data_IF_893274052154
#
_entry.id   IF_893274052154
#
_cell.length_a   1.000
_cell.length_b   1.000
_cell.length_c   1.000
_cell.angle_alpha   90.00
_cell.angle_beta   90.00
_cell.angle_gamma   90.00
#
_symmetry.space_group_name_H-M   'P 1'
#
loop_
_entity.id
_entity.type
_entity.pdbx_description
1 polymer ?
#
# COMPACT_ATOMS: atom_id res chain seq x y z
N UNK A 1 41.62 48.30 18.11
CA UNK A 1 39.96 47.70 18.23
C UNK A 1 40.46 46.65 19.02
N UNK A 2 39.76 46.59 20.22
CA UNK A 2 39.27 45.34 21.23
C UNK A 2 39.30 44.09 20.95
N UNK A 3 39.93 42.87 20.71
CA UNK A 3 39.30 41.32 20.54
C UNK A 3 37.98 41.45 19.96
N UNK A 4 36.99 41.21 20.22
CA UNK A 4 35.88 41.39 20.33
C UNK A 4 35.22 41.76 19.16
N UNK A 5 35.92 43.46 18.76
CA UNK A 5 35.37 43.80 17.49
C UNK A 5 36.27 43.69 16.03
N UNK A 6 37.62 42.91 16.67
CA UNK A 6 37.96 42.84 15.42
C UNK A 6 37.61 41.13 15.01
N UNK A 7 36.42 40.21 15.93
CA UNK A 7 35.83 39.20 15.78
C UNK A 7 34.55 39.79 14.86
N UNK A 8 33.80 40.47 15.81
CA UNK A 8 32.43 40.90 15.32
C UNK A 8 32.94 41.73 13.83
N UNK A 9 33.99 42.08 13.14
CA UNK A 9 34.08 42.74 12.20
C UNK A 9 34.61 41.85 10.91
N UNK A 10 35.12 40.47 11.37
CA UNK A 10 35.76 39.52 10.79
C UNK A 10 34.18 38.91 10.43
N UNK A 11 33.38 38.42 11.26
CA UNK A 11 31.65 37.47 11.36
C UNK A 11 31.04 38.95 10.11
N UNK A 12 31.32 40.02 10.21
CA UNK A 12 29.86 41.06 9.38
C UNK A 12 31.17 40.77 8.02
N UNK A 13 32.13 40.05 7.71
CA UNK A 13 32.66 40.24 6.93
C UNK A 13 31.59 38.99 5.51
N UNK A 14 31.40 38.03 6.44
CA UNK A 14 30.48 37.42 5.81
C UNK A 14 29.00 36.96 5.27
N UNK A 15 29.38 36.97 3.85
CA UNK A 15 27.65 37.28 3.15
C UNK A 15 26.67 36.05 4.16
N UNK A 16 25.54 36.87 4.25
CA UNK A 16 24.38 35.62 4.66
C UNK A 16 24.86 35.21 5.92
N UNK A 17 25.78 35.37 6.65
CA UNK A 17 25.92 35.00 8.02
C UNK A 17 25.13 34.44 8.96
N UNK A 18 23.93 34.58 9.30
CA UNK A 18 22.73 34.26 10.07
C UNK A 18 22.24 32.55 9.15
N UNK A 19 21.84 32.66 7.85
CA UNK A 19 21.61 31.51 6.91
C UNK A 19 22.35 30.67 7.01
N UNK A 20 23.64 31.11 6.85
CA UNK A 20 24.43 29.91 7.05
C UNK A 20 24.84 29.22 8.17
N UNK A 21 24.96 30.25 9.04
CA UNK A 21 24.69 29.20 10.61
C UNK A 21 23.66 28.32 11.10
N UNK A 22 22.55 28.88 10.28
CA UNK A 22 21.64 27.95 10.33
C UNK A 22 21.71 26.25 9.93
N UNK A 23 21.83 27.14 8.66
CA UNK A 23 22.42 25.85 7.79
C UNK A 23 23.41 24.74 8.15
N UNK A 24 24.46 25.64 8.91
CA UNK A 24 25.46 24.60 9.40
C UNK A 24 25.21 23.78 10.54
N UNK A 25 24.26 24.89 11.18
CA UNK A 25 23.70 23.88 12.66
C UNK A 25 22.43 22.93 12.20
N UNK A 26 21.69 23.03 11.41
CA UNK A 26 20.99 21.85 10.47
C UNK A 26 21.73 20.85 10.16
N UNK A 27 22.81 21.20 9.61
CA UNK A 27 23.53 19.89 8.98
C UNK A 27 24.22 19.43 9.92
N UNK A 28 24.76 19.17 11.11
CA UNK A 28 25.33 18.80 12.22
C UNK A 28 24.45 18.68 13.10
N UNK A 29 23.17 18.65 13.37
CA UNK A 29 21.97 18.04 13.94
C UNK A 29 21.00 17.63 13.35
N UNK A 30 21.10 17.28 11.57
CA UNK A 30 20.22 16.32 10.86
C UNK A 30 20.01 15.35 11.90
N UNK A 31 20.74 14.88 11.58
CA UNK A 31 20.44 13.36 12.46
C UNK A 31 19.83 13.29 14.43
N UNK A 32 20.05 13.84 14.69
CA UNK A 32 19.61 14.28 15.72
C UNK A 32 18.10 14.81 16.02
N UNK A 33 17.93 15.68 14.45
CA UNK A 33 16.85 15.81 14.01
C UNK A 33 15.88 14.79 13.71
N UNK A 34 16.15 13.91 13.02
CA UNK A 34 15.90 12.61 12.31
C UNK A 34 15.44 11.70 13.76
N UNK A 35 16.19 11.80 14.40
CA UNK A 35 16.14 10.84 15.64
C UNK A 35 14.80 11.18 16.89
N UNK A 36 15.11 12.37 17.14
CA UNK A 36 14.25 13.38 17.94
C UNK A 36 12.78 13.34 17.23
N UNK A 37 12.70 13.63 15.94
CA UNK A 37 11.61 13.60 15.08
C UNK A 37 10.77 12.21 15.76
N UNK A 38 9.32 11.74 16.58
CA UNK A 38 9.23 11.14 17.50
C UNK A 38 9.41 9.77 16.51
N UNK A 39 9.37 8.78 17.55
CA UNK A 39 9.72 7.24 16.80
C UNK A 39 8.59 7.21 15.80
N UNK A 40 7.23 7.51 16.92
CA UNK A 40 6.12 7.63 15.65
C UNK A 40 6.04 8.01 14.54
N UNK A 41 6.38 9.16 13.91
CA UNK A 41 6.70 9.69 13.02
C UNK A 41 7.57 8.93 11.92
N UNK A 42 8.81 8.68 12.12
CA UNK A 42 10.13 8.12 11.37
C UNK A 42 9.29 6.76 11.45
N UNK A 43 8.73 5.65 12.56
CA UNK A 43 8.05 4.55 12.56
C UNK A 43 7.21 4.42 11.81
N UNK A 44 6.04 5.44 11.21
CA UNK A 44 5.51 5.52 10.59
C UNK A 44 5.17 5.76 9.23
N UNK A 45 5.92 6.45 8.84
CA UNK A 45 6.57 7.51 7.12
C UNK A 45 6.82 6.55 6.48
N UNK A 46 8.40 5.70 6.86
CA UNK A 46 9.35 5.10 6.05
C UNK A 46 8.65 3.63 6.10
N UNK A 47 7.80 2.83 7.23
CA UNK A 47 7.15 1.33 6.64
C UNK A 47 5.95 1.80 6.36
N UNK A 48 5.47 2.98 6.70
CA UNK A 48 4.00 3.16 5.74
C UNK A 48 3.89 2.87 3.96
N UNK A 49 4.85 3.61 3.62
CA UNK A 49 5.07 3.45 2.31
C UNK A 49 5.65 2.23 1.84
N UNK A 50 6.89 1.59 2.40
CA UNK A 50 7.13 0.35 2.25
C UNK A 50 5.98 -0.60 2.16
N UNK A 51 5.10 -0.49 3.51
CA UNK A 51 4.24 -1.62 3.84
C UNK A 51 2.97 -1.38 2.27
N UNK A 52 2.78 -0.67 1.92
CA UNK A 52 2.12 -0.68 0.55
C UNK A 52 2.66 -0.45 -0.46
N UNK A 53 3.78 -0.55 -0.81
CA UNK A 53 4.32 -1.27 -1.82
C UNK A 53 4.64 -2.24 -1.51
N UNK A 54 4.93 -3.28 -0.60
CA UNK A 54 4.69 -4.75 -0.37
C UNK A 54 3.72 -4.60 -0.28
N UNK A 55 2.35 -4.95 -0.50
CA UNK A 55 1.51 -5.27 -0.31
C UNK A 55 0.96 -5.05 -1.63
N UNK A 56 1.21 -4.13 -2.67
CA UNK A 56 1.13 -4.38 -3.93
C UNK A 56 1.55 -5.03 -5.01
N UNK A 57 2.76 -5.15 -4.55
CA UNK A 57 3.56 -6.37 -5.41
C UNK A 57 3.14 -7.67 -4.62
N UNK A 58 2.78 -7.96 -3.27
CA UNK A 58 2.28 -9.22 -2.97
C UNK A 58 1.25 -9.55 -3.97
N UNK A 59 0.32 -8.71 -3.75
CA UNK A 59 -0.95 -8.87 -4.74
C UNK A 59 -0.87 -9.11 -6.04
N UNK A 60 0.33 -8.67 -6.91
CA UNK A 60 0.82 -8.38 -8.38
C UNK A 60 1.35 -9.78 -8.47
N UNK A 61 2.06 -10.21 -7.59
CA UNK A 61 2.93 -11.49 -7.85
C UNK A 61 1.97 -13.14 -7.46
N UNK A 62 1.36 -12.38 -6.59
CA UNK A 62 0.21 -13.60 -5.74
C UNK A 62 -0.72 -14.44 -7.09
N UNK A 63 -0.24 -15.72 -7.32
CA UNK A 63 -0.67 -16.75 -8.43
C UNK A 63 -2.01 -17.24 -7.84
N UNK A 64 -2.03 -17.24 -5.96
CA UNK A 64 -3.22 -18.00 -5.73
C UNK A 64 -4.26 -16.75 -5.87
N UNK A 65 -3.90 -15.07 -5.75
CA UNK A 65 -4.93 -14.33 -5.97
C UNK A 65 -5.35 -14.20 -7.78
N UNK A 66 -4.46 -14.41 -8.60
CA UNK A 66 -4.91 -14.18 -9.69
C UNK A 66 -5.81 -15.64 -10.33
N UNK A 67 -5.59 -16.79 -10.21
CA UNK A 67 -6.20 -17.55 -10.20
C UNK A 67 -7.85 -17.32 -9.37
N UNK A 68 -7.60 -17.43 -8.13
CA UNK A 68 -9.36 -16.74 -7.53
C UNK A 68 -10.04 -15.37 -8.70
N UNK A 69 -9.36 -14.66 -9.11
CA UNK A 69 -9.71 -13.50 -9.70
C UNK A 69 -10.42 -14.12 -11.04
N UNK A 70 -9.49 -15.41 -12.02
CA UNK A 70 -10.23 -15.86 -13.04
C UNK A 70 -11.37 -16.74 -12.49
N UNK A 71 -10.87 -17.31 -11.71
CA UNK A 71 -12.71 -17.82 -11.11
C UNK A 71 -13.65 -16.85 -10.82
N UNK A 72 -13.61 -16.13 -10.29
CA UNK A 72 -14.69 -14.93 -9.98
C UNK A 72 -15.31 -14.38 -11.30
N UNK A 73 -14.44 -14.25 -12.34
CA UNK A 73 -14.64 -13.99 -13.88
C UNK A 73 -16.10 -14.92 -14.42
N UNK A 74 -14.98 -16.26 -14.25
CA UNK A 74 -15.51 -17.62 -14.90
C UNK A 74 -16.93 -17.60 -14.03
N UNK A 75 -17.00 -17.59 -12.54
CA UNK A 75 -18.98 -17.67 -12.22
C UNK A 75 -19.33 -16.50 -12.35
N UNK A 76 -18.87 -15.38 -11.86
CA UNK A 76 -19.31 -14.09 -12.50
C UNK A 76 -20.62 -14.26 -14.18
N UNK A 77 -19.25 -14.58 -14.78
CA UNK A 77 -20.01 -14.56 -16.62
C UNK A 77 -21.22 -15.77 -16.61
N UNK A 78 -20.60 -17.03 -16.09
CA UNK A 78 -21.91 -18.42 -15.95
C UNK A 78 -22.77 -17.64 -15.00
N UNK A 79 -23.40 -16.94 -13.87
CA UNK A 79 -24.62 -17.28 -13.52
C UNK A 79 -24.82 -15.74 -14.02
N UNK A 80 -24.41 -14.65 -14.81
CA UNK A 80 -24.60 -13.52 -15.29
C UNK A 80 -25.22 -14.05 -17.11
N UNK A 81 -25.48 -15.37 -17.55
CA UNK A 81 -25.99 -15.71 -18.69
C UNK A 81 -27.05 -15.84 -18.45
N UNK A 82 -27.98 -15.78 -17.33
CA UNK A 82 -29.32 -15.91 -16.68
C UNK A 82 -29.99 -14.77 -17.06
N UNK A 83 -29.32 -13.16 -17.20
CA UNK A 83 -30.50 -12.32 -17.82
C UNK A 83 -30.02 -12.44 -19.31
N UNK A 84 -31.11 -11.88 -19.54
CA UNK A 84 -31.33 -11.77 -21.09
C UNK A 84 -30.53 -10.27 -21.55
N UNK A 85 -30.13 -9.20 -21.03
CA UNK A 85 -29.55 -8.21 -21.38
C UNK A 85 -27.87 -8.50 -20.86
N UNK A 86 -27.49 -9.81 -20.27
CA UNK A 86 -26.13 -9.97 -20.10
C UNK A 86 -24.86 -10.12 -21.22
N UNK A 87 -24.18 -9.56 -21.23
CA UNK A 87 -22.84 -10.00 -22.02
C UNK A 87 -21.70 -10.50 -21.42
N UNK A 88 -21.18 -11.50 -21.71
CA UNK A 88 -19.91 -11.32 -21.46
C UNK A 88 -18.59 -10.86 -21.03
N UNK A 89 -18.44 -10.79 -19.92
CA UNK A 89 -17.86 -9.38 -19.66
C UNK A 89 -16.47 -10.22 -19.58
N UNK A 90 -14.86 -9.33 -19.64
CA UNK A 90 -13.56 -9.53 -19.50
C UNK A 90 -12.60 -9.54 -18.28
N UNK A 91 -13.45 -8.60 -17.63
CA UNK A 91 -12.94 -7.94 -16.03
C UNK A 91 -14.36 -7.24 -15.21
N UNK A 92 -13.91 -7.80 -14.11
CA UNK A 92 -14.78 -6.43 -13.17
C UNK A 92 -14.26 -5.62 -11.76
N UNK A 93 -14.59 -5.25 -11.54
CA UNK A 93 -14.54 -4.32 -10.34
C UNK A 93 -14.13 -4.58 -9.39
N UNK A 94 -12.70 -4.45 -7.96
CA UNK A 94 -12.14 -5.26 -7.16
C UNK A 94 -13.32 -5.09 -5.90
N UNK A 95 -14.35 -4.01 -6.34
CA UNK A 95 -15.32 -3.94 -5.09
C UNK A 95 -16.61 -5.35 -5.16
N UNK A 96 -16.34 -6.15 -6.39
CA UNK A 96 -17.18 -7.33 -6.32
C UNK A 96 -16.85 -8.37 -5.66
N UNK A 97 -15.46 -8.37 -5.34
CA UNK A 97 -15.33 -9.31 -4.00
C UNK A 97 -15.81 -9.39 -2.67
N UNK A 98 -15.93 -8.43 -2.83
CA UNK A 98 -16.93 -7.98 -1.03
C UNK A 98 -18.03 -8.41 -1.03
N UNK A 99 -18.56 -8.75 -2.29
CA UNK A 99 -19.99 -9.13 -2.49
C UNK A 99 -20.28 -10.89 -2.78
N UNK A 100 -19.28 -11.72 -2.85
CA UNK A 100 -19.00 -12.80 -3.09
C UNK A 100 -19.67 -13.20 -2.11
N UNK A 101 -19.91 -12.86 -0.68
CA UNK A 101 -20.68 -13.74 0.42
C UNK A 101 -22.10 -13.39 0.32
N UNK A 102 -22.85 -12.23 -0.20
CA UNK A 102 -24.38 -12.20 -0.27
C UNK A 102 -24.69 -13.22 -1.31
N UNK A 103 -24.27 -13.63 -2.13
CA UNK A 103 -24.59 -14.76 -2.99
C UNK A 103 -24.94 -16.18 -2.09
N UNK A 104 -26.00 -16.62 -1.93
CA UNK A 104 -26.28 -18.14 -1.01
C UNK A 104 -26.71 -19.24 -2.14
N UNK A 105 -26.82 -20.28 -1.31
CA UNK A 105 -27.29 -21.60 -1.99
C UNK A 105 -28.76 -21.69 -1.35
N UNK A 106 -29.60 -22.52 -2.15
CA UNK A 106 -30.85 -22.37 -2.14
C UNK A 106 -31.13 -22.51 -0.83
N UNK A 107 -30.61 -23.35 -0.01
CA UNK A 107 -30.78 -23.55 1.58
C UNK A 107 -29.89 -22.36 2.62
N UNK A 108 -29.59 -21.33 1.94
CA UNK A 108 -28.50 -20.86 2.69
C UNK A 108 -27.71 -20.65 3.97
N UNK A 109 -26.85 -21.78 3.33
CA UNK A 109 -26.01 -22.98 4.35
C UNK A 109 -24.37 -22.36 3.95
N UNK A 110 -24.20 -22.35 2.17
CA UNK A 110 -23.11 -21.81 1.75
C UNK A 110 -23.09 -20.49 1.09
N UNK A 111 -22.37 -19.63 0.73
CA UNK A 111 -21.88 -18.56 -0.40
C UNK A 111 -21.09 -19.02 -0.93
N UNK A 112 -21.42 -18.19 -2.28
CA UNK A 112 -20.45 -18.51 -3.66
C UNK A 112 -18.73 -18.33 -3.53
N UNK A 113 -18.42 -17.46 -1.80
CA UNK A 113 -17.22 -17.82 -1.89
C UNK A 113 -16.79 -18.87 -1.21
N UNK A 114 -17.61 -19.68 -0.71
CA UNK A 114 -16.86 -20.67 0.30
C UNK A 114 -16.89 -21.86 -1.11
N UNK A 115 -17.87 -21.78 -1.91
CA UNK A 115 -17.80 -22.61 -3.14
C UNK A 115 -16.52 -22.30 -4.59
N UNK A 116 -16.44 -21.10 -4.59
CA UNK A 116 -14.84 -20.90 -4.78
C UNK A 116 -13.61 -20.93 -3.99
N UNK A 117 -13.71 -21.18 -2.87
CA UNK A 117 -12.77 -21.43 -2.30
C UNK A 117 -12.21 -23.03 -2.27
N UNK A 118 -13.77 -23.68 -2.24
CA UNK A 118 -13.34 -25.17 -2.73
C UNK A 118 -13.34 -25.63 -4.17
N UNK A 119 -13.30 -24.78 -4.94
CA UNK A 119 -13.41 -24.87 -6.26
C UNK A 119 -11.75 -24.77 -6.58
N UNK A 120 -11.42 -23.31 -6.01
CA UNK A 120 -9.73 -23.20 -6.20
C UNK A 120 -8.82 -24.63 -5.42
N UNK A 121 -8.84 -24.47 -4.18
CA UNK A 121 -8.52 -26.27 -3.97
C UNK A 121 -8.17 -27.35 -4.11
N UNK A 122 -9.29 -27.70 -5.40
CA UNK A 122 -9.75 -28.87 -6.35
C UNK A 122 -8.51 -28.54 -7.29
N UNK A 123 -8.39 -27.22 -8.49
CA UNK A 123 -8.37 -26.84 -9.49
C UNK A 123 -6.71 -26.53 -9.33
N UNK A 124 -6.28 -25.34 -8.02
CA UNK A 124 -4.81 -25.18 -8.33
C UNK A 124 -4.94 -25.63 -6.66
N UNK A 125 -4.52 -26.61 -6.07
CA UNK A 125 -3.94 -27.17 -4.44
C UNK A 125 -3.05 -26.41 -4.21
N UNK A 126 -1.87 -25.81 -5.10
CA UNK A 126 -0.30 -25.41 -4.55
C UNK A 126 -0.67 -24.32 -4.08
N UNK A 127 -1.64 -23.54 -4.41
CA UNK A 127 -1.82 -21.89 -4.91
C UNK A 127 -2.52 -21.48 -3.59
N UNK A 128 -3.79 -22.59 -3.24
CA UNK A 128 -4.92 -22.44 -2.31
C UNK A 128 -4.45 -22.10 -0.74
N UNK A 129 -3.23 -20.94 -0.89
CA UNK A 129 -2.57 -20.63 0.55
C UNK A 129 -2.75 -19.38 1.01
#
# INVERSE_FOLDING_TARGET
MPEGEQFLASLASIKALPLRLDLIIFKLRFQEILNDLKPEILNDLKPGISCVMEACDEIRRSHGFKTFLELALLFGNFMGQSSKTYKDTFAFEMNVLTKLMDTKDIDNKYTLLHYMVDSMRKCDPKHCR
#
